data_IF_785910710182
#
_entry.id   IF_785910710182
#
_cell.length_a   1.000
_cell.length_b   1.000
_cell.length_c   1.000
_cell.angle_alpha   90.00
_cell.angle_beta   90.00
_cell.angle_gamma   90.00
#
_symmetry.space_group_name_H-M   'P 1'
#
loop_
_entity.id
_entity.type
_entity.pdbx_description
1 polymer ?
#
# COMPACT_ATOMS: atom_id res chain seq x y z
N UNK A 1 -3.48 0.36 -7.06
CA UNK A 1 -1.76 -1.02 -7.03
C UNK A 1 -2.15 -1.43 -8.47
N UNK A 2 -1.08 -0.79 -9.48
CA UNK A 2 -0.87 -2.01 -10.23
C UNK A 2 -0.21 -3.14 -10.05
N UNK A 3 -0.54 -4.18 -10.27
CA UNK A 3 0.25 -5.50 -9.98
C UNK A 3 1.50 -5.88 -10.61
N UNK A 4 3.03 -6.16 -9.14
CA UNK A 4 3.80 -6.34 -9.64
C UNK A 4 4.96 -5.33 -9.96
N UNK A 5 4.10 -3.69 -9.48
CA UNK A 5 4.72 -2.31 -9.81
C UNK A 5 5.86 -2.54 -9.06
N UNK A 6 6.12 -2.81 -8.19
CA UNK A 6 7.18 -2.72 -6.95
C UNK A 6 8.47 -3.49 -7.19
N UNK A 7 8.17 -4.48 -8.08
CA UNK A 7 9.44 -5.33 -8.81
C UNK A 7 9.96 -5.16 -9.79
N UNK A 8 9.01 -4.13 -10.51
CA UNK A 8 9.88 -3.10 -11.41
C UNK A 8 10.17 -2.25 -10.50
N UNK A 9 9.65 -1.47 -9.79
CA UNK A 9 10.64 -0.15 -9.40
C UNK A 9 11.93 -0.76 -8.40
N UNK A 10 12.01 -2.32 -7.94
CA UNK A 10 13.05 -2.66 -6.59
C UNK A 10 13.96 -2.95 -8.18
N UNK A 11 14.19 -3.44 -9.51
CA UNK A 11 14.84 -3.87 -10.33
C UNK A 11 15.29 -2.57 -11.09
N UNK A 12 14.88 -1.44 -11.08
CA UNK A 12 14.74 -0.45 -11.44
C UNK A 12 16.34 0.74 -10.15
N UNK A 13 16.12 0.56 -9.06
CA UNK A 13 16.64 0.86 -7.88
C UNK A 13 18.10 0.10 -7.62
N UNK A 14 17.67 -0.82 -8.30
CA UNK A 14 19.30 -1.52 -8.20
C UNK A 14 20.34 -1.50 -9.52
N UNK A 15 19.47 -0.83 -10.26
CA UNK A 15 20.09 -0.79 -11.34
C UNK A 15 20.91 0.63 -11.18
N UNK A 16 19.95 1.64 -10.38
CA UNK A 16 20.75 2.82 -10.38
C UNK A 16 21.79 2.71 -9.38
N UNK A 17 21.42 1.83 -8.42
CA UNK A 17 23.14 2.05 -7.00
C UNK A 17 23.89 0.52 -7.58
N UNK A 18 23.93 0.22 -8.97
CA UNK A 18 24.88 -0.69 -9.69
C UNK A 18 24.91 -1.69 -9.14
N UNK A 19 24.27 -2.68 -8.67
CA UNK A 19 23.75 -4.05 -7.49
C UNK A 19 23.52 -5.06 -9.32
N UNK A 20 23.85 -6.17 -8.97
CA UNK A 20 23.33 -7.02 -9.80
C UNK A 20 21.84 -7.70 -9.32
N UNK A 21 21.07 -7.54 -10.87
CA UNK A 21 19.79 -7.76 -11.10
C UNK A 21 19.17 -9.51 -10.12
N UNK A 22 20.42 -10.26 -10.06
CA UNK A 22 19.65 -11.91 -9.84
C UNK A 22 19.31 -11.44 -8.21
N UNK A 23 19.09 -10.74 -7.39
CA UNK A 23 18.54 -10.61 -6.12
C UNK A 23 17.27 -10.60 -6.31
N UNK A 24 16.49 -9.77 -7.43
CA UNK A 24 15.26 -9.69 -8.20
C UNK A 24 14.78 -10.76 -8.20
N UNK A 25 15.34 -12.22 -8.76
CA UNK A 25 14.70 -13.17 -9.08
C UNK A 25 14.62 -13.72 -7.59
N UNK A 26 14.82 -13.63 -6.81
CA UNK A 26 14.52 -14.15 -5.52
C UNK A 26 13.36 -13.78 -4.92
N UNK A 27 13.17 -12.52 -5.11
CA UNK A 27 12.02 -11.65 -4.37
C UNK A 27 10.65 -12.40 -5.24
N UNK A 28 10.95 -11.94 -6.98
CA UNK A 28 10.01 -12.66 -7.63
C UNK A 28 9.20 -13.61 -7.24
N UNK A 29 10.09 -14.66 -6.44
CA UNK A 29 9.11 -15.83 -6.12
C UNK A 29 7.72 -15.55 -4.90
N UNK A 30 8.26 -14.70 -4.06
CA UNK A 30 7.75 -14.13 -3.88
C UNK A 30 6.82 -12.81 -3.97
N UNK A 31 6.58 -12.41 -4.52
CA UNK A 31 6.12 -10.47 -5.16
C UNK A 31 4.50 -10.63 -4.89
N UNK A 32 4.10 -11.55 -5.57
CA UNK A 32 2.41 -12.05 -5.19
C UNK A 32 2.08 -11.53 -3.86
N UNK A 33 2.52 -11.71 -2.89
CA UNK A 33 2.21 -11.94 -1.24
C UNK A 33 2.60 -10.48 -1.16
N UNK A 34 3.70 -10.51 -1.56
CA UNK A 34 4.70 -8.67 -1.08
C UNK A 34 3.26 -8.01 -1.57
N UNK A 35 3.04 -7.60 -3.01
CA UNK A 35 2.60 -6.60 -3.87
C UNK A 35 1.35 -6.78 -2.89
N UNK A 36 0.05 -7.91 -2.29
CA UNK A 36 -0.87 -7.96 -1.74
C UNK A 36 -0.86 -7.35 -0.64
N UNK A 37 -0.06 -7.15 0.00
CA UNK A 37 0.67 -6.47 1.52
C UNK A 37 0.36 -4.70 1.42
N UNK A 38 1.77 -4.95 0.97
CA UNK A 38 1.70 -3.11 0.28
C UNK A 38 0.83 -2.57 -0.08
N UNK A 39 -0.30 -3.31 -1.11
CA UNK A 39 -1.56 -2.70 -1.15
C UNK A 39 -2.25 -2.66 0.07
N UNK A 40 -2.76 -3.50 1.11
CA UNK A 40 -3.58 -3.51 1.91
C UNK A 40 -2.97 -2.17 2.78
N UNK A 41 -2.03 -2.34 3.16
CA UNK A 41 -0.83 -1.18 3.95
C UNK A 41 -1.23 -0.20 3.26
N UNK A 42 -1.04 0.65 2.32
CA UNK A 42 -1.18 1.54 1.41
C UNK A 42 -2.77 2.09 1.51
N UNK A 43 -3.51 1.42 1.11
CA UNK A 43 -5.23 1.71 1.60
C UNK A 43 -5.52 1.84 2.95
N UNK A 44 -4.73 1.64 3.73
CA UNK A 44 -4.81 1.77 5.39
C UNK A 44 -4.22 2.66 5.95
N UNK A 45 -3.23 3.16 5.21
CA UNK A 45 -2.64 4.80 5.72
C UNK A 45 -3.00 5.39 4.94
N UNK A 46 -3.86 5.42 3.39
CA UNK A 46 -4.59 6.73 3.04
C UNK A 46 -6.00 6.72 4.34
N UNK A 47 -6.72 5.73 4.61
CA UNK A 47 -8.10 5.94 5.37
C UNK A 47 -7.48 6.40 6.42
N UNK A 48 -5.93 6.13 7.17
CA UNK A 48 -5.67 6.38 8.67
C UNK A 48 -5.22 8.16 8.57
N UNK A 49 -4.55 8.44 6.98
CA UNK A 49 -4.71 10.08 7.11
C UNK A 49 -6.02 10.86 6.90
N UNK A 50 -6.52 10.15 6.35
CA UNK A 50 -7.99 10.66 6.15
C UNK A 50 -8.77 11.35 7.19
N UNK A 51 -8.80 9.99 7.99
CA UNK A 51 -9.45 10.17 9.32
C UNK A 51 -8.86 11.38 10.24
N UNK A 52 -7.13 11.12 10.03
CA UNK A 52 -6.59 12.11 10.59
C UNK A 52 -6.91 13.79 10.31
N UNK A 53 -6.92 13.94 8.70
CA UNK A 53 -7.15 15.40 8.25
C UNK A 53 -8.84 15.82 8.82
N UNK A 54 -9.82 14.84 8.31
CA UNK A 54 -10.75 14.81 9.00
C UNK A 54 -11.29 15.45 10.38
N UNK A 55 -10.02 14.87 11.23
CA UNK A 55 -10.37 14.81 12.67
C UNK A 55 -9.62 16.68 13.26
N UNK A 56 -8.71 16.50 12.60
CA UNK A 56 -7.75 18.17 12.52
C UNK A 56 -8.93 19.55 11.58
N UNK A 57 -9.58 19.17 10.22
CA UNK A 57 -10.17 20.13 10.23
C UNK A 57 -11.82 20.22 10.47
N UNK A 58 -12.05 19.51 11.99
CA UNK A 58 -13.20 19.00 12.54
C UNK A 58 -14.61 18.54 11.65
N UNK A 59 -14.13 18.05 10.07
CA UNK A 59 -15.34 17.67 9.36
C UNK A 59 -15.07 15.75 9.70
N UNK A 60 -14.82 15.01 10.72
CA UNK A 60 -15.07 13.51 11.07
C UNK A 60 -16.58 13.64 11.29
N UNK A 61 -17.46 13.51 10.38
CA UNK A 61 -19.09 12.68 11.27
C UNK A 61 -18.82 11.67 11.90
N UNK A 62 -19.89 11.65 12.83
CA UNK A 62 -19.79 10.61 13.70
C UNK A 62 -20.25 9.32 12.76
N UNK A 63 -19.91 8.04 13.10
CA UNK A 63 -19.79 7.11 12.27
C UNK A 63 -21.27 6.80 12.32
N UNK A 64 -21.62 6.62 11.01
CA UNK A 64 -23.59 6.25 10.93
C UNK A 64 -23.48 4.99 11.37
N UNK A 65 -24.28 5.59 12.88
CA UNK A 65 -25.29 4.51 13.08
C UNK A 65 -25.81 3.38 12.02
N UNK A 66 -25.15 2.13 12.09
CA UNK A 66 -25.97 1.50 11.64
C UNK A 66 -27.50 1.17 11.51
N UNK A 67 -28.15 1.74 11.43
CA UNK A 67 -29.60 1.21 11.81
C UNK A 67 -29.70 0.27 11.04
N UNK A 68 -29.37 -0.94 11.70
CA UNK A 68 -29.71 -2.21 11.86
C UNK A 68 -31.39 -2.52 12.21
N UNK A 69 -32.07 -1.44 11.55
CA UNK A 69 -33.83 -2.30 11.28
C UNK A 69 -33.61 -3.18 11.00
N UNK A 70 -34.17 -4.50 11.86
CA UNK A 70 -33.98 -6.02 11.18
C UNK A 70 -32.93 -6.55 11.90
#
# INVERSE_FOLDING_TARGET
GVPGAGLIMLTMVLQTVGLPLEGTLLIGGIDRILDMARTCINITGDLSASILVASTEGELNEPAEKSIST
#
